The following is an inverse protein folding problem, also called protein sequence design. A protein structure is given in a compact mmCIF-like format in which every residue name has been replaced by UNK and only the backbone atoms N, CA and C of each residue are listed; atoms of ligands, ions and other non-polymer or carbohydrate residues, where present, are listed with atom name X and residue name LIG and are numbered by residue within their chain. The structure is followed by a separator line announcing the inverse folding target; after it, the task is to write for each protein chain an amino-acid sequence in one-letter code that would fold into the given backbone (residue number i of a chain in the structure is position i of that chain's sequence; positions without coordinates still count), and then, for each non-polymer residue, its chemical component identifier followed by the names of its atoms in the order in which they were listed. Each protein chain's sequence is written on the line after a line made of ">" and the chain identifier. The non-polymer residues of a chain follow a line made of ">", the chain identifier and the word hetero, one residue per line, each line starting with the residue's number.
data_IF_686470814850
#
_entry.id   IF_686470814850
#
_cell.length_a   1.000
_cell.length_b   1.000
_cell.length_c   1.000
_cell.angle_alpha   90.00
_cell.angle_beta   90.00
_cell.angle_gamma   90.00
#
_symmetry.space_group_name_H-M   'P 1'
#
loop_
_entity.id
_entity.type
_entity.pdbx_description
1 polymer ?
#
# COMPACT_ATOMS: atom_id res chain seq x y z
N UNK A 1 20.85 -8.98 12.45
CA UNK A 1 19.33 -9.30 12.70
C UNK A 1 18.71 -8.37 11.17
N UNK A 2 17.81 -8.90 10.44
CA UNK A 2 16.97 -8.42 9.65
C UNK A 2 15.77 -8.37 9.48
N UNK A 3 15.29 -7.20 9.21
CA UNK A 3 13.54 -7.07 9.50
C UNK A 3 13.04 -7.45 8.04
N UNK A 4 11.75 -7.81 7.98
CA UNK A 4 10.89 -8.19 6.70
C UNK A 4 9.68 -8.16 7.30
N UNK A 5 8.53 -7.96 6.05
CA UNK A 5 7.45 -7.60 6.41
C UNK A 5 6.57 -8.44 5.21
N UNK A 6 5.11 -8.80 5.34
CA UNK A 6 4.43 -9.63 4.49
C UNK A 6 2.83 -8.78 4.87
N UNK A 7 2.40 -8.57 3.54
CA UNK A 7 1.00 -7.86 3.40
C UNK A 7 0.20 -9.03 2.52
N UNK A 8 -0.65 -9.38 2.98
CA UNK A 8 -1.52 -10.41 2.54
C UNK A 8 -2.96 -9.34 1.70
N UNK A 9 -2.81 -8.84 0.18
CA UNK A 9 -3.46 -7.78 -0.09
C UNK A 9 -4.87 -8.41 -1.01
N UNK A 10 -5.38 -10.03 -0.84
CA UNK A 10 -6.38 -10.18 -0.45
C UNK A 10 -7.44 -10.01 0.49
N UNK A 11 -6.53 -9.17 1.67
CA UNK A 11 -7.43 -9.22 2.89
C UNK A 11 -7.92 -7.53 3.08
N UNK A 12 -6.99 -6.31 2.13
CA UNK A 12 -6.79 -5.24 1.97
C UNK A 12 -8.37 -4.42 1.33
N UNK A 13 -9.15 -4.15 2.14
CA UNK A 13 -10.18 -3.06 1.49
C UNK A 13 -10.26 -1.48 1.12
N UNK A 14 -8.49 -1.80 0.91
CA UNK A 14 -8.71 0.27 0.24
C UNK A 14 -8.71 0.81 1.63
N UNK A 15 -8.90 1.21 2.88
CA UNK A 15 -9.13 1.62 3.93
C UNK A 15 -8.24 2.82 4.10
N UNK A 16 -7.21 3.24 3.28
CA UNK A 16 -5.98 3.88 3.46
C UNK A 16 -5.10 4.41 5.26
N UNK A 17 -5.36 3.68 6.40
CA UNK A 17 -5.61 3.56 7.64
C UNK A 17 -3.79 3.67 7.81
N UNK A 18 -2.99 2.27 6.73
CA UNK A 18 -1.56 2.52 6.90
C UNK A 18 -0.76 3.71 5.94
N UNK A 19 -1.43 4.57 5.21
CA UNK A 19 -1.14 5.71 4.73
C UNK A 19 -1.06 6.59 5.48
N UNK A 20 -2.81 7.07 6.31
CA UNK A 20 -3.29 7.96 7.15
C UNK A 20 -1.60 7.66 8.31
N UNK A 21 -1.70 6.73 8.96
CA UNK A 21 -1.21 6.04 9.95
C UNK A 21 1.08 6.60 9.56
N UNK A 22 0.96 6.38 8.43
CA UNK A 22 2.55 7.00 8.06
C UNK A 22 3.09 8.58 8.09
N UNK A 23 1.77 9.34 7.21
CA UNK A 23 1.81 10.59 7.04
C UNK A 23 1.82 11.06 8.79
N UNK A 24 0.91 10.78 9.49
CA UNK A 24 0.82 11.14 10.86
C UNK A 24 1.90 11.23 11.78
N UNK A 25 2.65 9.55 11.92
CA UNK A 25 3.85 9.65 12.75
C UNK A 25 4.78 10.61 12.21
N UNK A 26 5.10 10.58 10.70
CA UNK A 26 6.40 11.18 9.71
C UNK A 26 5.60 12.64 9.59
N UNK A 27 5.21 13.17 9.70
CA UNK A 27 4.64 14.56 9.40
C UNK A 27 4.80 14.53 7.84
N UNK A 28 5.09 13.56 7.14
CA UNK A 28 4.44 13.34 5.68
C UNK A 28 3.99 14.94 4.79
N UNK A 29 4.81 15.24 4.17
CA UNK A 29 4.19 16.76 3.72
C UNK A 29 2.68 16.44 2.46
N UNK A 30 2.26 17.39 2.42
CA UNK A 30 0.93 17.25 1.50
C UNK A 30 1.58 16.98 0.09
N UNK A 31 1.30 16.34 -0.33
CA UNK A 31 1.41 16.09 -1.97
C UNK A 31 2.35 14.73 -1.99
N UNK A 32 2.80 14.34 -0.99
CA UNK A 32 3.86 13.29 -1.22
C UNK A 32 3.46 11.69 -0.08
N UNK A 33 3.70 11.06 -0.67
CA UNK A 33 3.67 9.77 0.30
C UNK A 33 4.10 8.69 0.19
N UNK A 34 4.60 7.97 1.68
CA UNK A 34 5.78 6.79 1.28
C UNK A 34 5.18 5.46 1.89
N UNK A 35 4.29 5.82 2.05
CA UNK A 35 3.27 4.81 2.05
C UNK A 35 1.63 4.71 1.25
N UNK A 36 1.77 4.21 -0.26
CA UNK A 36 0.85 4.09 -1.25
C UNK A 36 -0.47 2.75 -0.62
N UNK A 37 -1.98 2.85 -1.34
CA UNK A 37 -2.68 1.94 -1.53
C UNK A 37 -3.49 2.03 -2.57
N UNK A 38 -2.69 1.18 -3.40
CA UNK A 38 -3.07 1.30 -5.33
C UNK A 38 -3.99 0.38 -5.34
N UNK A 39 -4.69 0.52 -6.13
CA UNK A 39 -5.90 -0.56 -6.65
C UNK A 39 -6.27 -0.78 -8.15
N UNK A 40 -6.93 -1.54 -8.77
CA UNK A 40 -6.99 -1.78 -10.31
C UNK A 40 -8.26 -2.27 -10.11
N UNK A 41 -9.10 -2.02 -10.88
CA UNK A 41 -10.55 -2.75 -11.23
C UNK A 41 -10.18 -4.11 -12.75
N UNK A 42 -10.79 -4.85 -12.32
CA UNK A 42 -10.67 -5.93 -13.18
C UNK A 42 -12.41 -6.85 -13.26
N UNK A 43 -12.51 -7.37 -14.73
CA UNK A 43 -13.45 -7.86 -15.04
C UNK A 43 -14.46 -6.58 -15.45
N UNK A 44 -16.37 -7.10 -15.85
CA UNK A 44 -16.93 -5.73 -16.27
C UNK A 44 -18.34 -6.07 -15.97
N UNK A 45 -18.73 -4.97 -15.95
CA UNK A 45 -20.26 -4.87 -15.36
C UNK A 45 -21.34 -6.60 -14.87
N UNK A 46 -21.78 -6.82 -14.51
CA UNK A 46 -22.21 -6.99 -13.34
C UNK A 46 -20.38 -7.49 -12.27
N UNK A 47 -19.64 -8.37 -13.49
CA UNK A 47 -18.88 -9.24 -12.86
C UNK A 47 -17.89 -8.34 -12.42
N UNK A 48 -17.62 -7.33 -12.15
CA UNK A 48 -15.96 -6.65 -11.76
C UNK A 48 -15.90 -6.81 -10.49
N UNK A 49 -14.44 -6.84 -10.25
CA UNK A 49 -14.38 -6.48 -8.86
C UNK A 49 -12.63 -5.36 -8.85
N UNK A 50 -12.43 -5.30 -7.41
CA UNK A 50 -11.10 -4.42 -7.19
C UNK A 50 -10.03 -5.12 -6.19
N UNK A 51 -9.02 -4.69 -6.97
CA UNK A 51 -7.80 -5.02 -6.04
C UNK A 51 -7.23 -4.23 -5.67
N UNK A 52 -6.47 -4.45 -4.23
CA UNK A 52 -5.68 -3.04 -3.24
C UNK A 52 -4.29 -3.82 -3.04
N UNK A 53 -3.51 -2.76 -3.39
CA UNK A 53 -2.25 -3.13 -3.16
C UNK A 53 -1.38 -2.07 -2.07
N UNK A 54 -0.88 -2.31 -0.95
CA UNK A 54 -0.24 -1.95 -0.34
C UNK A 54 1.13 -1.65 -0.61
N UNK A 55 1.78 -0.53 -1.27
CA UNK A 55 3.16 -0.37 -1.50
C UNK A 55 4.29 0.78 -0.80
N UNK A 56 5.40 0.22 -0.34
CA UNK A 56 6.47 1.22 0.32
C UNK A 56 7.30 0.83 0.07
N UNK A 57 8.66 1.37 0.49
CA UNK A 57 9.98 1.35 0.09
C UNK A 57 9.99 -0.64 0.89
N UNK A 58 10.52 -1.48 0.08
CA UNK A 58 10.82 -2.66 0.20
C UNK A 58 11.73 -2.80 1.03
N UNK A 59 12.68 -2.21 1.12
CA UNK A 59 14.39 -2.30 2.12
C UNK A 59 15.20 -3.33 1.63
N UNK A 60 15.09 -3.36 0.14
CA UNK A 60 15.72 -4.32 -0.65
C UNK A 60 17.20 -4.56 0.23
N UNK A 61 17.20 -5.99 0.05
CA UNK A 61 18.69 -6.62 0.84
C UNK A 61 19.76 -6.25 -0.62
N UNK A 62 19.44 -5.88 -2.20
CA UNK A 62 20.49 -5.34 -2.45
C UNK A 62 19.65 -3.96 -3.46
N UNK A 63 19.89 -3.15 -2.46
CA UNK A 63 19.04 -1.84 -3.52
C UNK A 63 19.75 -1.41 -4.35
N UNK A 64 19.09 -0.83 -5.78
CA UNK A 64 19.93 -0.09 -7.12
C UNK A 64 20.50 1.47 -6.80
#
# INVERSE_FOLDING_TARGET
>A
MNYGFIIDNRKCIGCHACSTACKSENEVPLGVNRTWVKYVETGVYPNSTRHFQVSRCNHCENPP
#
